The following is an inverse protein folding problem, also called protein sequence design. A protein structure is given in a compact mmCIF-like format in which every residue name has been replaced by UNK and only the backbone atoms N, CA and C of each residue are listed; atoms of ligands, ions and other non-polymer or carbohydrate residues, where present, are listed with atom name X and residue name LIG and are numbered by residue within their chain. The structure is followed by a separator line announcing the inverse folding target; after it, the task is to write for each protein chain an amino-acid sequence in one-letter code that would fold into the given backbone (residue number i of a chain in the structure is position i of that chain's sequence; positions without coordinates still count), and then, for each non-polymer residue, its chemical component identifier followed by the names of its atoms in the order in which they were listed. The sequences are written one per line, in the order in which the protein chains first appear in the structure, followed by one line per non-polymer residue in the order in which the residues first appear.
data_IF_496323766847
#
_entry.id   IF_496323766847
#
_cell.length_a   1.000
_cell.length_b   1.000
_cell.length_c   1.000
_cell.angle_alpha   90.00
_cell.angle_beta   90.00
_cell.angle_gamma   90.00
#
_symmetry.space_group_name_H-M   'P 1'
#
loop_
_entity.id
_entity.type
_entity.pdbx_description
1 polymer ?
#
# COMPACT_ATOMS: atom_id res chain seq x y z
N UNK A 1 5.32 -16.63 -7.33
CA UNK A 1 4.96 -15.52 -6.25
C UNK A 1 6.30 -14.49 -6.43
N UNK A 2 7.63 -14.66 -6.47
CA UNK A 2 8.88 -13.74 -6.57
C UNK A 2 8.57 -12.96 -7.87
N UNK A 3 7.69 -13.11 -8.66
CA UNK A 3 7.71 -12.41 -10.05
C UNK A 3 6.49 -11.44 -9.44
N UNK A 4 5.82 -11.72 -8.34
CA UNK A 4 4.90 -10.52 -7.69
C UNK A 4 5.14 -9.33 -6.63
N UNK A 5 6.49 -8.64 -7.14
CA UNK A 5 7.17 -7.57 -5.78
C UNK A 5 6.29 -7.06 -4.86
N UNK A 6 5.14 -7.31 -4.96
CA UNK A 6 4.09 -6.79 -3.99
C UNK A 6 3.99 -7.84 -2.88
N UNK A 7 4.12 -9.22 -3.27
CA UNK A 7 4.10 -10.43 -2.23
C UNK A 7 5.01 -10.55 -1.27
N UNK A 8 5.30 -10.84 -0.05
CA UNK A 8 6.35 -10.85 0.79
C UNK A 8 5.49 -12.58 1.34
N UNK A 9 6.74 -12.93 1.56
CA UNK A 9 6.14 -14.71 2.25
C UNK A 9 6.91 -14.22 3.62
N UNK A 10 5.26 -14.22 4.55
CA UNK A 10 5.61 -13.90 5.84
C UNK A 10 6.00 -15.05 6.86
N UNK A 11 5.72 -16.23 6.30
CA UNK A 11 6.10 -17.51 6.72
C UNK A 11 5.01 -19.00 6.24
N UNK A 12 6.02 -20.00 6.58
CA UNK A 12 5.58 -21.07 6.64
C UNK A 12 5.19 -22.22 7.56
N UNK A 13 3.94 -22.89 7.31
CA UNK A 13 3.66 -23.54 8.35
C UNK A 13 3.56 -25.53 7.67
N UNK A 14 3.52 -26.01 8.72
CA UNK A 14 3.23 -27.49 8.58
C UNK A 14 2.44 -28.34 8.61
N UNK A 15 1.29 -27.80 9.42
CA UNK A 15 0.08 -27.82 10.06
C UNK A 15 -1.18 -27.07 10.44
N UNK A 16 -2.37 -27.56 10.51
CA UNK A 16 -3.81 -26.13 11.06
C UNK A 16 -2.55 -25.17 12.40
N UNK A 17 -2.68 -25.90 13.00
CA UNK A 17 -2.29 -25.70 14.34
C UNK A 17 -0.91 -24.88 14.38
N UNK A 18 0.11 -24.86 13.42
CA UNK A 18 1.26 -24.19 13.49
C UNK A 18 0.83 -23.02 12.36
N UNK A 19 -0.41 -23.72 11.35
CA UNK A 19 -0.63 -22.42 10.47
C UNK A 19 -1.22 -21.85 11.61
N UNK A 20 -2.26 -21.75 12.25
CA UNK A 20 -3.51 -20.70 13.15
C UNK A 20 -2.32 -19.93 13.71
N UNK A 21 -1.32 -20.72 14.70
CA UNK A 21 0.03 -19.64 15.18
C UNK A 21 0.43 -18.69 14.17
N UNK A 22 1.02 -19.44 13.23
CA UNK A 22 1.46 -17.96 12.47
C UNK A 22 0.74 -16.97 12.15
N UNK A 23 -0.72 -17.42 11.32
CA UNK A 23 -1.67 -16.52 11.12
C UNK A 23 -2.10 -15.40 12.50
N UNK A 24 -2.04 -15.73 14.01
CA UNK A 24 -1.96 -14.78 14.67
C UNK A 24 -0.96 -14.16 15.12
N UNK A 25 0.11 -14.29 15.10
CA UNK A 25 1.34 -13.95 15.13
C UNK A 25 1.99 -12.70 14.14
N UNK A 26 1.20 -13.10 12.72
CA UNK A 26 2.11 -12.50 12.03
C UNK A 26 0.59 -11.84 11.05
N UNK A 27 -0.25 -11.94 11.25
CA UNK A 27 -1.69 -11.49 11.02
C UNK A 27 -1.59 -10.81 9.52
N UNK A 28 -1.49 -11.76 8.32
CA UNK A 28 -0.79 -11.68 6.46
C UNK A 28 -2.48 -11.42 6.32
N UNK A 29 -1.98 -10.81 5.07
CA UNK A 29 -2.97 -10.17 4.59
C UNK A 29 -3.82 -11.31 3.60
N UNK A 30 -2.76 -12.70 3.41
CA UNK A 30 -3.20 -13.58 2.29
C UNK A 30 -2.81 -14.93 3.16
N UNK A 31 -3.55 -16.09 2.69
CA UNK A 31 -2.73 -16.88 2.81
C UNK A 31 -3.08 -18.15 2.27
N UNK A 32 -2.44 -19.12 1.85
CA UNK A 32 -2.07 -20.01 0.99
C UNK A 32 -2.53 -21.18 1.48
N UNK A 33 -3.64 -22.19 1.30
CA UNK A 33 -3.68 -23.58 2.06
C UNK A 33 -3.92 -24.77 1.24
N UNK A 34 -2.90 -25.53 1.56
CA UNK A 34 -3.05 -27.26 0.79
C UNK A 34 -3.84 -28.06 1.00
N UNK A 35 -5.20 -28.32 0.18
CA UNK A 35 -6.59 -29.03 0.73
C UNK A 35 -6.14 -30.65 0.06
N UNK A 36 -4.75 -31.07 -0.41
CA UNK A 36 -4.08 -32.06 -0.75
C UNK A 36 -4.54 -32.84 0.33
N UNK A 37 -4.08 -32.54 1.71
CA UNK A 37 -4.08 -33.19 2.75
C UNK A 37 -4.84 -32.44 4.19
N UNK A 38 -5.02 -33.21 4.77
CA UNK A 38 -5.97 -33.22 6.16
C UNK A 38 -6.71 -32.04 5.95
N UNK A 39 -7.63 -31.54 4.69
CA UNK A 39 -8.78 -30.88 4.40
C UNK A 39 -9.42 -30.29 5.04
N UNK A 40 -10.00 -31.62 6.09
CA UNK A 40 -11.51 -31.17 7.08
C UNK A 40 -10.58 -30.17 7.73
N UNK A 41 -9.45 -30.19 8.73
CA UNK A 41 -8.88 -29.86 9.64
C UNK A 41 -8.42 -28.72 9.44
N UNK A 42 -7.95 -28.17 8.05
CA UNK A 42 -7.58 -27.51 7.25
C UNK A 42 -9.13 -26.36 7.37
N UNK A 43 -10.39 -26.53 6.78
CA UNK A 43 -11.47 -26.13 7.30
C UNK A 43 -11.94 -25.38 8.10
N UNK A 44 -11.48 -26.61 9.22
CA UNK A 44 -11.29 -26.01 10.69
C UNK A 44 -10.59 -24.67 11.30
N UNK A 45 -9.35 -25.02 11.08
CA UNK A 45 -8.50 -23.60 11.11
C UNK A 45 -8.97 -22.29 10.91
N UNK A 46 -9.92 -22.65 9.35
CA UNK A 46 -10.30 -21.11 8.45
C UNK A 46 -11.43 -21.08 9.29
N UNK A 47 -11.90 -21.91 9.51
CA UNK A 47 -13.29 -21.09 10.62
C UNK A 47 -13.35 -20.65 12.19
N UNK A 48 -12.04 -20.92 12.23
CA UNK A 48 -11.36 -20.61 14.17
C UNK A 48 -10.70 -19.61 14.19
N UNK A 49 -9.76 -19.25 12.65
CA UNK A 49 -9.55 -18.18 12.79
C UNK A 49 -10.45 -16.69 12.79
N UNK A 50 -11.66 -17.15 12.37
CA UNK A 50 -13.05 -15.83 12.84
C UNK A 50 -13.03 -15.57 13.89
N UNK A 51 -12.64 -16.60 15.25
CA UNK A 51 -12.93 -16.25 16.70
C UNK A 51 -11.84 -15.55 17.01
N UNK A 52 -10.57 -14.61 16.43
CA UNK A 52 -9.88 -14.23 16.63
C UNK A 52 -9.44 -13.46 16.25
N UNK A 53 -9.35 -13.10 14.88
CA UNK A 53 -8.75 -11.92 14.26
C UNK A 53 -10.36 -11.12 14.04
N UNK A 54 -9.67 -9.78 13.60
CA UNK A 54 -10.61 -8.56 14.20
C UNK A 54 -10.74 -8.35 11.99
N UNK A 55 -9.81 -8.29 11.35
CA UNK A 55 -9.13 -8.71 9.66
C UNK A 55 -9.28 -10.02 9.55
N UNK A 56 -9.89 -10.65 8.82
CA UNK A 56 -9.29 -11.74 8.38
C UNK A 56 -8.61 -11.75 6.99
N UNK A 57 -7.92 -12.99 7.18
CA UNK A 57 -7.24 -12.95 5.73
C UNK A 57 -7.30 -13.24 4.22
N UNK A 58 -7.14 -13.04 3.33
CA UNK A 58 -8.23 -13.92 2.31
C UNK A 58 -7.34 -15.46 2.61
N UNK A 59 -8.51 -15.96 1.84
CA UNK A 59 -7.67 -17.67 1.89
C UNK A 59 -8.12 -18.04 0.59
N UNK A 60 -6.64 -18.58 -0.32
CA UNK A 60 -6.40 -19.52 -1.34
C UNK A 60 -6.73 -21.00 -1.09
N UNK A 61 -7.06 -21.79 -1.68
CA UNK A 61 -7.51 -23.05 -1.49
C UNK A 61 -6.42 -23.52 -2.54
N UNK A 62 -5.19 -24.47 -2.61
CA UNK A 62 -4.33 -24.93 -3.44
C UNK A 62 -4.86 -26.23 -3.46
N UNK A 63 -4.94 -27.29 -4.78
CA UNK A 63 -5.39 -28.63 -5.02
C UNK A 63 -4.76 -29.20 -6.15
N UNK A 64 -4.51 -30.48 -6.05
CA UNK A 64 -4.32 -31.31 -7.30
C UNK A 64 -5.78 -31.69 -7.71
N UNK A 65 -7.07 -31.24 -7.37
CA UNK A 65 -8.25 -31.84 -7.65
C UNK A 65 -9.65 -30.99 -7.31
N UNK A 66 -10.29 -30.88 -7.82
CA UNK A 66 -11.72 -29.81 -7.76
C UNK A 66 -12.38 -30.79 -6.47
N UNK A 67 -12.24 -31.73 -5.71
CA UNK A 67 -13.06 -32.42 -4.80
C UNK A 67 -13.41 -31.42 -3.78
N UNK A 68 -12.69 -30.46 -3.17
CA UNK A 68 -12.75 -29.44 -1.82
C UNK A 68 -12.66 -28.20 -2.08
N UNK A 69 -12.93 -27.94 -3.76
CA UNK A 69 -13.85 -26.72 -3.78
C UNK A 69 -15.24 -26.23 -3.49
N UNK A 70 -16.05 -26.75 -3.57
CA UNK A 70 -16.98 -26.44 -2.57
C UNK A 70 -17.38 -26.16 -1.24
N UNK A 71 -16.57 -27.03 -0.71
CA UNK A 71 -15.72 -26.70 0.53
C UNK A 71 -15.81 -25.30 1.00
N UNK A 72 -14.56 -25.16 -0.04
CA UNK A 72 -13.58 -24.13 0.18
C UNK A 72 -14.16 -22.74 -0.02
N UNK A 73 -15.78 -22.69 -0.84
CA UNK A 73 -16.61 -21.88 -1.61
C UNK A 73 -17.72 -21.55 0.15
N UNK A 74 -17.99 -22.91 0.52
CA UNK A 74 -18.56 -22.71 1.70
C UNK A 74 -17.76 -22.09 2.83
N UNK A 75 -16.48 -22.55 3.02
CA UNK A 75 -15.38 -21.73 4.17
C UNK A 75 -15.19 -20.30 3.70
N UNK A 76 -15.48 -19.79 2.77
CA UNK A 76 -15.73 -18.20 2.34
C UNK A 76 -13.63 -17.97 1.91
N UNK A 77 -13.70 -19.45 1.20
CA UNK A 77 -12.23 -18.49 0.66
C UNK A 77 -12.94 -17.95 -0.16
N UNK A 78 -11.40 -17.00 -0.54
CA UNK A 78 -11.31 -16.28 -2.04
C UNK A 78 -11.24 -17.11 -3.53
N UNK A 79 -10.25 -17.85 -3.21
CA UNK A 79 -10.53 -18.62 -4.85
C UNK A 79 -10.08 -19.69 -4.34
N UNK A 80 -9.71 -21.04 -5.38
CA UNK A 80 -9.08 -22.00 -5.35
C UNK A 80 -8.45 -22.35 -6.55
N UNK A 81 -7.00 -22.62 -6.55
CA UNK A 81 -6.00 -22.98 -7.58
C UNK A 81 -5.97 -24.38 -7.83
N UNK A 82 -6.03 -25.04 -9.18
CA UNK A 82 -6.23 -26.20 -9.46
C UNK A 82 -4.54 -26.37 -10.01
N UNK A 83 -3.68 -26.83 -9.46
CA UNK A 83 -2.60 -27.72 -10.16
C UNK A 83 -3.08 -28.36 -11.29
N UNK A 84 -1.82 -28.64 -12.35
CA UNK A 84 -1.35 -27.95 -12.83
C UNK A 84 -1.22 -26.35 -12.82
N UNK A 85 -0.75 -25.38 -12.05
CA UNK A 85 -1.14 -23.93 -11.90
C UNK A 85 -1.13 -23.09 -13.89
N UNK A 86 -2.20 -22.64 -14.35
CA UNK A 86 -2.20 -21.80 -15.23
C UNK A 86 -2.34 -20.54 -14.82
N UNK A 87 -0.46 -19.78 -14.93
CA UNK A 87 -0.27 -18.09 -15.30
C UNK A 87 -1.44 -17.16 -15.39
N UNK A 88 -2.35 -17.67 -16.35
CA UNK A 88 -3.26 -16.47 -16.50
C UNK A 88 -4.48 -16.46 -15.67
N UNK A 89 -4.85 -17.81 -14.63
CA UNK A 89 -5.42 -18.11 -14.02
C UNK A 89 -5.29 -17.20 -12.31
N UNK A 90 -3.85 -17.76 -12.45
CA UNK A 90 -3.51 -16.83 -11.41
C UNK A 90 -3.45 -15.63 -11.30
N UNK A 91 -2.82 -14.74 -12.21
CA UNK A 91 -3.13 -13.78 -12.52
C UNK A 91 -4.24 -12.72 -12.17
N UNK A 92 -5.26 -12.72 -13.15
CA UNK A 92 -6.59 -12.77 -12.86
C UNK A 92 -7.42 -13.13 -11.19
N UNK A 93 -6.73 -14.06 -10.52
CA UNK A 93 -6.87 -13.89 -9.34
C UNK A 93 -5.76 -12.99 -8.52
N UNK A 94 -5.12 -13.15 -8.90
CA UNK A 94 -4.70 -11.73 -7.83
C UNK A 94 -4.90 -10.83 -8.05
N UNK A 95 -5.58 -10.07 -9.15
CA UNK A 95 -5.64 -8.90 -10.29
C UNK A 95 -7.25 -8.71 -9.26
N UNK A 96 -8.31 -9.82 -8.91
CA UNK A 96 -9.30 -9.60 -7.83
C UNK A 96 -8.98 -9.89 -6.93
N UNK A 97 -8.36 -10.26 -6.32
CA UNK A 97 -7.33 -9.88 -4.73
C UNK A 97 -6.97 -8.32 -4.17
N UNK A 98 -6.31 -8.04 -5.54
CA UNK A 98 -5.72 -6.46 -5.28
C UNK A 98 -6.64 -5.52 -5.11
N UNK A 99 -8.01 -5.97 -5.62
CA UNK A 99 -9.34 -4.58 -6.06
C UNK A 99 -10.16 -5.32 -4.60
N UNK A 100 -9.62 -6.23 -3.95
CA UNK A 100 -10.42 -6.45 -2.47
C UNK A 100 -9.44 -6.04 -1.22
N UNK A 101 -8.46 -6.13 -1.33
CA UNK A 101 -7.67 -5.89 -0.29
C UNK A 101 -7.90 -4.40 -0.18
N UNK A 102 -7.99 -4.18 1.07
CA UNK A 102 -8.14 -3.05 1.53
C UNK A 102 -6.75 -2.25 1.01
N UNK A 103 -7.16 -0.89 0.04
CA UNK A 103 -5.85 -0.64 -0.25
C UNK A 103 -5.04 -0.30 1.49
N UNK A 104 -4.21 -0.76 1.34
CA UNK A 104 -3.53 -0.18 2.66
C UNK A 104 -3.36 0.80 2.93
N UNK A 105 -4.40 0.82 4.65
CA UNK A 105 -4.84 1.93 5.54
C UNK A 105 -3.27 2.64 5.33
N UNK A 106 -2.80 4.02 4.56
CA UNK A 106 -1.56 4.47 4.67
C UNK A 106 -1.70 5.13 5.40
N UNK A 107 -0.61 5.20 6.25
CA UNK A 107 -0.84 5.44 7.74
C UNK A 107 -1.62 7.28 7.49
N UNK A 108 -2.65 7.30 8.45
CA UNK A 108 -3.33 8.47 7.73
C UNK A 108 -2.69 9.69 8.79
N UNK A 109 -1.72 9.71 9.69
CA UNK A 109 -0.81 10.18 10.49
C UNK A 109 0.51 9.91 10.82
N UNK A 110 1.09 11.27 10.98
CA UNK A 110 2.86 11.04 10.96
C UNK A 110 2.89 11.88 12.38
N UNK A 111 3.57 10.93 13.29
CA UNK A 111 4.24 11.42 14.50
C UNK A 111 5.60 12.12 14.48
N UNK A 112 5.35 13.58 14.56
CA UNK A 112 6.52 14.46 15.15
C UNK A 112 6.99 14.30 16.65
N UNK A 113 8.37 13.77 16.74
CA UNK A 113 8.45 13.93 18.24
C UNK A 113 9.80 14.60 18.17
N UNK A 114 9.66 15.79 19.36
CA UNK A 114 10.48 16.65 19.58
C UNK A 114 10.54 16.56 21.57
N UNK A 115 11.95 15.99 22.17
CA UNK A 115 11.76 15.80 23.12
C UNK A 115 10.49 15.09 24.04
N UNK A 116 9.84 15.28 24.55
CA UNK A 116 8.74 15.05 25.49
C UNK A 116 6.85 15.41 24.52
N UNK A 117 7.52 16.30 23.67
CA UNK A 117 6.37 16.43 22.74
C UNK A 117 6.21 15.47 21.62
N UNK A 118 5.23 15.43 21.36
CA UNK A 118 4.65 14.17 19.98
C UNK A 118 3.66 15.04 19.15
N UNK A 119 3.75 15.31 18.26
CA UNK A 119 2.57 16.05 17.45
C UNK A 119 2.31 14.89 16.28
N UNK A 120 1.04 14.91 16.11
CA UNK A 120 0.57 13.98 15.43
C UNK A 120 -0.34 14.76 14.17
N UNK A 121 0.23 14.53 12.77
CA UNK A 121 -0.70 15.41 11.58
C UNK A 121 -1.00 14.28 10.89
N UNK A 122 -2.26 14.47 10.54
CA UNK A 122 -2.95 13.95 9.76
C UNK A 122 -2.20 14.28 7.86
N UNK A 123 -1.74 13.32 7.77
CA UNK A 123 -1.33 12.91 6.32
C UNK A 123 -2.36 13.50 5.12
N UNK A 124 -3.63 13.24 5.02
CA UNK A 124 -4.80 14.16 4.03
C UNK A 124 -4.47 15.53 4.55
N UNK A 125 -4.00 15.89 5.47
CA UNK A 125 -4.25 17.51 5.47
C UNK A 125 -2.60 18.02 5.22
N UNK A 126 -1.33 17.72 4.49
CA UNK A 126 -0.41 17.96 4.57
C UNK A 126 -0.38 18.13 2.77
N UNK A 127 0.14 19.76 2.43
CA UNK A 127 -0.02 20.16 1.19
C UNK A 127 1.60 19.37 0.23
N UNK A 128 2.24 19.74 0.99
CA UNK A 128 4.20 19.38 0.93
C UNK A 128 4.73 19.47 1.71
N UNK A 129 6.23 19.18 1.91
CA UNK A 129 7.35 18.94 2.74
C UNK A 129 8.65 20.00 2.09
N UNK A 130 9.09 21.22 2.77
CA UNK A 130 10.43 21.68 2.49
C UNK A 130 11.24 21.84 3.07
N UNK A 131 12.36 21.35 2.10
CA UNK A 131 14.00 20.97 3.63
C UNK A 131 14.14 22.76 3.74
N UNK A 132 14.51 23.08 5.28
CA UNK A 132 15.35 23.81 5.45
C UNK A 132 16.57 23.82 6.51
N UNK A 133 17.74 24.02 5.67
CA UNK A 133 18.52 22.99 6.73
C UNK A 133 18.98 21.84 6.88
N UNK A 134 18.88 21.70 8.01
CA UNK A 134 18.95 20.11 8.90
C UNK A 134 17.55 20.05 9.55
N UNK A 135 16.26 20.28 9.15
CA UNK A 135 15.00 20.52 9.45
C UNK A 135 13.88 20.43 8.26
N UNK A 136 12.74 20.03 8.33
CA UNK A 136 11.86 19.96 7.82
C UNK A 136 10.66 20.62 7.92
N UNK A 137 9.99 21.48 6.76
CA UNK A 137 8.89 22.39 7.43
C UNK A 137 7.88 21.26 6.25
N UNK A 138 6.40 21.13 7.56
CA UNK A 138 5.43 20.53 6.81
C UNK A 138 4.52 21.67 6.78
N UNK A 139 4.08 21.87 5.49
CA UNK A 139 2.68 22.92 5.10
C UNK A 139 1.53 21.97 5.31
N UNK A 140 0.68 22.77 5.54
CA UNK A 140 -0.64 21.95 6.17
C UNK A 140 -1.75 22.75 5.39
N UNK A 141 -2.84 22.33 4.74
CA UNK A 141 -3.96 22.68 4.21
C UNK A 141 -4.32 23.61 4.74
N UNK A 142 -4.64 24.10 6.67
CA UNK A 142 -5.27 25.22 7.18
C UNK A 142 -4.27 26.11 6.78
N UNK A 143 -3.22 26.08 6.10
CA UNK A 143 -1.77 27.22 6.32
C UNK A 143 -1.08 27.24 7.24
N UNK A 144 -1.24 26.28 8.52
CA UNK A 144 0.24 26.40 9.68
C UNK A 144 1.09 25.88 8.74
N UNK A 145 2.29 25.55 9.07
CA UNK A 145 3.45 25.46 8.92
C UNK A 145 4.31 24.70 10.09
N UNK A 146 4.46 23.20 10.38
CA UNK A 146 5.09 22.05 11.37
C UNK A 146 6.65 22.27 10.95
N UNK A 147 7.30 22.18 11.59
CA UNK A 147 8.72 22.09 11.87
C UNK A 147 9.02 20.89 12.20
N UNK A 148 10.00 19.89 12.07
CA UNK A 148 10.60 18.92 12.11
C UNK A 148 12.08 18.70 12.44
N UNK A 149 12.72 18.54 13.33
CA UNK A 149 14.12 18.36 13.48
C UNK A 149 14.77 17.07 13.08
N UNK A 150 14.23 16.85 11.92
CA UNK A 150 14.99 15.67 10.85
C UNK A 150 14.85 16.24 9.51
N UNK A 151 15.53 15.25 8.49
CA UNK A 151 15.76 15.46 7.34
C UNK A 151 14.32 14.73 6.63
N UNK A 152 14.41 15.67 5.28
CA UNK A 152 13.27 15.79 4.09
C UNK A 152 13.58 14.29 4.05
N UNK A 153 15.09 13.40 3.80
CA UNK A 153 15.32 12.09 3.29
C UNK A 153 14.48 11.14 4.53
N UNK A 154 14.78 11.43 5.65
CA UNK A 154 14.08 10.69 6.69
C UNK A 154 12.29 10.73 6.46
N UNK A 155 11.85 11.11 6.08
CA UNK A 155 10.34 11.66 6.07
C UNK A 155 9.97 10.87 4.67
N UNK A 156 10.84 10.64 3.83
CA UNK A 156 10.31 10.31 1.98
C UNK A 156 9.93 8.47 2.50
N UNK A 157 10.88 7.74 3.33
CA UNK A 157 10.24 6.34 3.36
C UNK A 157 9.20 6.49 4.58
N UNK A 158 8.94 7.68 5.34
CA UNK A 158 7.69 7.21 6.44
C UNK A 158 6.38 7.49 6.12
N UNK A 159 6.37 8.55 4.90
CA UNK A 159 5.30 9.13 4.64
C UNK A 159 4.53 8.00 3.22
N UNK A 160 3.19 7.87 2.96
CA UNK A 160 2.40 7.54 2.17
C UNK A 160 2.39 7.56 1.15
N UNK A 161 2.52 6.75 -0.32
CA UNK A 161 2.93 6.15 -1.51
C UNK A 161 2.22 7.76 -2.22
N UNK A 162 1.81 8.64 -1.71
CA UNK A 162 0.92 9.61 -2.45
C UNK A 162 1.64 11.10 -2.25
N UNK A 163 2.73 10.59 -1.54
CA UNK A 163 4.00 11.47 -1.29
C UNK A 163 4.91 11.47 -2.11
N UNK A 164 5.44 12.24 -3.15
CA UNK A 164 6.57 12.26 -3.94
C UNK A 164 7.60 13.09 -4.26
N UNK A 165 9.25 12.80 -3.52
CA UNK A 165 10.18 13.64 -4.05
C UNK A 165 10.26 14.13 -5.10
N UNK A 166 9.99 15.77 -5.65
CA UNK A 166 10.23 16.49 -6.83
C UNK A 166 11.68 17.16 -7.03
N UNK A 167 11.88 17.14 -5.42
CA UNK A 167 13.16 18.32 -5.53
C UNK A 167 14.07 17.67 -4.51
N UNK A 168 15.60 17.94 -4.39
CA UNK A 168 16.45 18.25 -2.88
C UNK A 168 15.57 18.49 -1.97
N UNK A 169 15.27 19.66 -2.17
CA UNK A 169 14.57 20.36 -1.52
C UNK A 169 12.78 20.07 -0.85
N UNK A 170 11.94 19.48 -1.59
CA UNK A 170 10.51 19.26 -1.73
C UNK A 170 10.02 18.03 -1.94
N UNK A 171 9.22 17.35 -1.06
CA UNK A 171 8.63 16.36 -1.25
C UNK A 171 6.96 17.22 -1.34
N UNK A 172 6.09 16.47 -2.38
CA UNK A 172 4.84 16.60 -2.56
C UNK A 172 3.48 16.19 -2.49
N UNK A 173 2.67 16.08 -1.87
CA UNK A 173 1.31 15.38 -1.79
C UNK A 173 0.63 15.50 -3.46
N UNK A 174 0.30 14.17 -3.98
CA UNK A 174 -0.03 13.88 -5.41
C UNK A 174 -1.33 14.45 -5.84
N UNK A 175 -1.92 14.24 -4.06
CA UNK A 175 -3.50 14.51 -4.42
C UNK A 175 -3.68 15.76 -4.40
N UNK A 176 -3.50 17.11 -4.20
CA UNK A 176 -2.97 18.35 -4.32
C UNK A 176 -2.53 18.76 -5.71
N UNK A 177 -2.12 17.73 -6.44
CA UNK A 177 -1.18 18.69 -7.82
C UNK A 177 -2.59 18.58 -8.95
N UNK A 178 -2.39 20.01 -8.87
CA UNK A 178 -3.26 20.60 -10.07
C UNK A 178 -2.56 21.13 -11.54
N UNK A 179 -1.23 21.27 -11.29
CA UNK A 179 -0.24 21.25 -12.91
C UNK A 179 1.26 21.14 -12.91
N UNK A 180 1.51 20.57 -14.12
CA UNK A 180 2.71 20.20 -14.14
C UNK A 180 3.28 20.38 -15.40
N UNK A 181 4.19 21.53 -14.90
CA UNK A 181 4.76 22.31 -16.68
C UNK A 181 6.54 21.57 -16.27
N UNK A 182 6.54 20.99 -17.42
CA UNK A 182 8.00 20.36 -17.70
C UNK A 182 9.14 21.29 -18.63
N UNK A 183 8.46 22.05 -19.40
CA UNK A 183 9.23 22.93 -19.99
C UNK A 183 9.81 24.00 -18.60
N UNK A 184 9.35 24.56 -17.49
CA UNK A 184 9.91 25.05 -16.70
C UNK A 184 9.90 24.85 -15.72
N UNK A 185 10.21 23.63 -15.42
CA UNK A 185 10.59 22.23 -14.24
C UNK A 185 9.69 22.89 -13.00
N UNK A 186 8.54 23.23 -13.36
CA UNK A 186 7.46 23.40 -11.75
C UNK A 186 6.42 22.64 -11.63
N UNK A 187 6.00 22.48 -10.60
CA UNK A 187 4.67 21.67 -9.80
C UNK A 187 3.97 22.70 -9.26
N UNK A 188 2.76 23.05 -9.47
CA UNK A 188 1.25 23.33 -9.05
C UNK A 188 0.73 23.10 -8.41
N UNK A 189 0.63 23.08 -6.94
CA UNK A 189 -0.23 22.31 -6.11
C UNK A 189 -1.70 23.09 -5.89
N UNK A 190 -2.83 22.66 -5.80
CA UNK A 190 -4.24 23.19 -5.18
C UNK A 190 -3.91 24.09 -3.67
N UNK A 191 -4.72 25.07 -3.54
CA UNK A 191 -4.07 25.80 -2.11
C UNK A 191 -3.19 26.27 -2.35
N UNK A 192 -2.36 26.28 -2.68
CA UNK A 192 -0.45 26.73 -2.75
C UNK A 192 -0.54 27.80 -3.85
N UNK A 193 -0.24 28.99 -3.45
CA UNK A 193 0.11 29.69 -4.63
C UNK A 193 1.30 29.72 -4.92
N UNK A 194 2.31 29.51 -4.35
CA UNK A 194 3.85 29.33 -4.48
C UNK A 194 3.95 28.02 -5.87
N UNK A 195 4.63 28.11 -6.68
CA UNK A 195 4.82 26.93 -7.53
C UNK A 195 6.13 26.52 -7.05
N UNK A 196 6.47 25.10 -7.01
CA UNK A 196 7.70 24.43 -6.50
C UNK A 196 7.97 23.74 -7.83
N UNK A 197 9.77 24.05 -7.62
CA UNK A 197 10.30 23.71 -8.22
C UNK A 197 10.66 21.67 -8.33
N UNK A 198 10.64 21.31 -9.29
CA UNK A 198 11.12 19.79 -9.81
C UNK A 198 12.94 20.19 -10.70
N UNK A 199 13.39 19.12 -10.20
CA UNK A 199 15.12 19.19 -10.65
C UNK A 199 14.81 18.16 -11.55
N UNK A 200 16.10 18.02 -13.00
CA UNK A 200 15.84 17.29 -13.39
C UNK A 200 16.33 15.50 -13.29
N UNK A 201 17.02 15.53 -11.79
CA UNK A 201 17.28 14.23 -11.14
C UNK A 201 15.91 13.11 -10.65
N UNK A 202 14.67 14.21 -10.65
CA UNK A 202 13.55 13.53 -10.24
C UNK A 202 12.61 13.62 -11.32
N UNK A 203 13.38 13.63 -12.91
CA UNK A 203 12.13 13.93 -13.57
C UNK A 203 11.06 12.49 -14.18
N UNK A 204 12.17 11.04 -13.84
CA UNK A 204 11.36 10.00 -14.04
C UNK A 204 10.32 9.79 -13.31
N UNK A 205 10.40 10.09 -11.58
CA UNK A 205 9.23 10.38 -10.97
C UNK A 205 8.33 11.13 -11.42
N UNK A 206 8.55 12.34 -12.03
CA UNK A 206 7.44 13.10 -12.62
C UNK A 206 6.28 12.66 -13.53
N UNK A 207 7.33 11.78 -14.63
CA UNK A 207 6.48 11.41 -15.82
C UNK A 207 5.90 10.16 -15.20
N UNK A 208 6.33 9.46 -14.05
CA UNK A 208 5.62 8.67 -13.38
C UNK A 208 4.16 8.97 -13.06
N UNK A 209 4.42 10.31 -12.00
CA UNK A 209 3.11 10.86 -11.49
C UNK A 209 1.85 11.55 -12.83
N UNK A 210 2.58 11.96 -13.71
CA UNK A 210 2.07 12.30 -14.75
C UNK A 210 1.00 11.55 -15.78
N UNK A 211 1.79 10.12 -15.47
CA UNK A 211 0.90 9.16 -16.14
C UNK A 211 0.21 8.26 -15.05
N UNK A 212 0.07 8.71 -13.64
CA UNK A 212 -0.44 7.86 -12.82
C UNK A 212 -2.25 8.94 -12.58
N UNK A 213 -1.64 10.85 -12.59
CA UNK A 213 -2.62 11.41 -12.48
C UNK A 213 -3.99 11.24 -13.86
N UNK A 214 -3.18 11.32 -15.39
CA UNK A 214 -3.40 11.00 -16.63
C UNK A 214 -4.63 9.97 -16.45
N UNK A 215 -4.43 8.98 -15.48
CA UNK A 215 -5.08 7.54 -15.73
C UNK A 215 -6.29 7.96 -14.54
N UNK A 216 -5.82 8.50 -13.80
CA UNK A 216 -7.47 9.11 -13.22
C UNK A 216 -8.14 9.79 -13.55
N UNK A 217 -7.64 10.98 -14.72
CA UNK A 217 -8.55 11.93 -15.46
C UNK A 217 -9.47 11.89 -16.47
N UNK A 218 -10.06 12.04 -16.74
CA UNK A 218 -10.62 12.26 -18.35
C UNK A 218 -10.30 13.03 -18.95
N UNK A 219 -9.60 12.26 -20.31
CA UNK A 219 -8.73 13.60 -21.20
C UNK A 219 -9.67 14.04 -21.96
N UNK A 220 -9.65 15.31 -21.96
CA UNK A 220 -10.17 16.17 -22.90
C UNK A 220 -9.32 15.85 -23.90
N UNK A 221 -9.98 15.54 -25.35
CA UNK A 221 -8.94 15.48 -26.56
C UNK A 221 -8.57 16.90 -27.54
N UNK A 222 -7.57 17.10 -27.17
CA UNK A 222 -7.60 18.26 -27.73
C UNK A 222 -6.78 17.63 -29.67
#
# INVERSE_FOLDING_TARGET
LEEYGDLTCAGLANGPDDGLNQILKYAPDLVFVNLDQKAPALFQMVMEMHQYLLEIPMVIGISKSKKHAYDAIKNGFFDYWLAPFNEFDIRKSLLKLRKRMPKTKQPQTICLKSYNDFQYLNTQDILYLQADNNTTEFFMRDGTVVNAFKTLKTFENQLPQNFIRIHQSYIVNTDFVSRINFGKNICALKEVEKNLPFSKSYKDRMDQLKKTLSKKSVSSLN
#
